data_IF_522658301498
#
_entry.id   IF_522658301498
#
_cell.length_a   1.000
_cell.length_b   1.000
_cell.length_c   1.000
_cell.angle_alpha   90.00
_cell.angle_beta   90.00
_cell.angle_gamma   90.00
#
_symmetry.space_group_name_H-M   'P 1'
#
loop_
_entity.id
_entity.type
_entity.pdbx_description
1 polymer ?
#
# COMPACT_ATOMS: atom_id res chain seq x y z
N UNK A 1 -49.68 1.10 25.04
CA UNK A 1 -48.03 1.34 25.96
C UNK A 1 -47.41 -0.10 25.82
N UNK A 2 -46.51 0.54 24.02
CA UNK A 2 -45.45 -0.15 23.69
C UNK A 2 -44.22 -0.48 24.47
N UNK A 3 -43.71 -0.93 25.36
CA UNK A 3 -42.25 -1.29 26.09
C UNK A 3 -41.19 -2.07 25.24
N UNK A 4 -41.39 -2.31 23.98
CA UNK A 4 -39.73 -2.82 23.49
C UNK A 4 -38.63 -2.06 23.04
N UNK A 5 -38.04 -2.31 24.45
CA UNK A 5 -36.40 -1.36 24.49
C UNK A 5 -36.17 -2.31 25.49
N UNK A 6 -35.03 -3.24 25.64
CA UNK A 6 -33.88 -2.50 26.57
C UNK A 6 -32.86 -4.40 26.38
N UNK A 7 -33.20 -4.99 25.14
CA UNK A 7 -32.15 -6.40 24.98
C UNK A 7 -30.64 -6.16 23.71
N UNK A 8 -31.08 -4.94 23.28
CA UNK A 8 -29.60 -4.50 22.35
C UNK A 8 -28.59 -3.79 22.86
N UNK A 9 -28.74 -3.36 24.23
CA UNK A 9 -27.44 -2.95 24.50
C UNK A 9 -26.49 -4.28 25.30
N UNK A 10 -26.90 -4.60 25.93
CA UNK A 10 -25.92 -5.88 26.41
C UNK A 10 -25.00 -6.35 25.31
N UNK A 11 -25.61 -6.84 24.15
CA UNK A 11 -25.05 -7.55 23.29
C UNK A 11 -23.70 -6.62 22.84
N UNK A 12 -24.38 -5.52 22.33
CA UNK A 12 -23.14 -4.13 22.06
C UNK A 12 -22.06 -4.45 22.81
N UNK A 13 -22.46 -4.47 24.22
CA UNK A 13 -21.11 -3.72 25.34
C UNK A 13 -20.32 -5.44 24.97
N UNK A 14 -20.71 -6.24 24.83
CA UNK A 14 -20.13 -7.75 24.44
C UNK A 14 -19.45 -7.79 23.54
N UNK A 15 -19.95 -7.28 22.33
CA UNK A 15 -19.03 -7.78 20.76
C UNK A 15 -18.08 -6.15 21.22
N UNK A 16 -18.27 -5.21 21.95
CA UNK A 16 -17.03 -4.24 21.99
C UNK A 16 -16.33 -4.74 22.69
N UNK A 17 -16.26 -5.66 23.96
CA UNK A 17 -15.23 -5.83 24.70
C UNK A 17 -14.29 -7.14 23.24
N UNK A 18 -15.11 -7.80 23.19
CA UNK A 18 -14.82 -8.82 22.09
C UNK A 18 -14.25 -8.35 21.37
N UNK A 19 -13.77 -6.87 20.74
CA UNK A 19 -13.35 -6.45 19.69
C UNK A 19 -12.48 -6.16 20.20
N UNK A 20 -12.37 -5.51 21.61
CA UNK A 20 -11.05 -4.84 22.40
C UNK A 20 -10.42 -6.06 22.79
N UNK A 21 -10.55 -7.10 22.86
CA UNK A 21 -9.64 -8.85 23.44
C UNK A 21 -9.19 -8.78 21.56
N UNK A 22 -9.70 -8.94 20.76
CA UNK A 22 -9.40 -9.24 19.19
C UNK A 22 -8.12 -8.46 18.51
N UNK A 23 -8.14 -6.79 18.74
CA UNK A 23 -7.69 -6.22 18.37
C UNK A 23 -6.04 -5.93 19.39
N UNK A 24 -6.21 -5.96 20.65
CA UNK A 24 -5.12 -6.48 21.61
C UNK A 24 -4.25 -7.68 21.16
N UNK A 25 -4.86 -8.91 21.17
CA UNK A 25 -4.17 -9.77 20.45
C UNK A 25 -3.46 -9.78 19.02
N UNK A 26 -4.46 -9.32 17.99
CA UNK A 26 -3.73 -8.47 17.03
C UNK A 26 -2.35 -7.85 16.92
N UNK A 27 -2.67 -6.77 17.84
CA UNK A 27 -1.34 -5.53 18.23
C UNK A 27 -0.37 -6.69 18.74
N UNK A 28 -0.85 -7.69 19.68
CA UNK A 28 0.63 -8.11 20.63
C UNK A 28 0.65 -9.76 19.08
N UNK A 29 0.30 -10.05 18.44
CA UNK A 29 0.70 -10.85 17.44
C UNK A 29 1.90 -10.59 16.37
N UNK A 30 1.18 -9.56 15.92
CA UNK A 30 1.45 -8.58 14.72
C UNK A 30 2.25 -6.94 14.79
N UNK A 31 3.19 -6.85 15.89
CA UNK A 31 3.56 -5.50 16.37
C UNK A 31 3.28 -4.86 15.36
N UNK A 32 2.54 -3.72 14.71
CA UNK A 32 2.83 -3.06 14.15
C UNK A 32 3.85 -1.63 14.25
N UNK A 33 4.92 -1.96 13.67
CA UNK A 33 6.53 -1.43 14.02
C UNK A 33 6.25 -0.05 12.94
N UNK A 34 6.06 0.91 13.78
CA UNK A 34 6.65 2.26 13.25
C UNK A 34 8.15 2.27 13.01
N UNK A 35 8.00 2.36 11.61
CA UNK A 35 9.45 2.76 11.37
C UNK A 35 9.98 4.24 11.41
N UNK A 36 10.72 4.15 12.43
CA UNK A 36 11.16 5.42 12.93
C UNK A 36 12.22 5.39 11.94
N UNK A 37 11.96 6.49 11.19
CA UNK A 37 13.43 7.46 10.75
C UNK A 37 13.05 8.16 9.55
N UNK A 38 13.76 9.10 8.73
CA UNK A 38 13.69 10.43 7.56
C UNK A 38 13.57 9.22 6.27
N UNK A 39 11.92 9.76 5.89
CA UNK A 39 11.43 8.61 4.62
C UNK A 39 12.66 9.37 3.36
N UNK A 40 12.87 8.73 2.59
CA UNK A 40 13.84 9.23 1.29
C UNK A 40 13.17 8.10 0.29
N UNK A 41 12.60 8.64 -0.89
CA UNK A 41 12.00 7.95 -2.12
C UNK A 41 13.20 7.57 -3.20
N UNK A 42 14.62 8.07 -3.17
CA UNK A 42 15.54 8.27 -3.73
C UNK A 42 15.25 8.96 -5.14
N UNK A 43 14.47 9.87 -5.25
CA UNK A 43 13.91 10.71 -6.31
C UNK A 43 14.62 11.85 -6.31
N UNK A 44 14.97 12.08 -5.14
CA UNK A 44 15.02 14.00 -4.69
C UNK A 44 15.83 14.44 -5.57
N UNK A 45 16.94 13.93 -6.48
CA UNK A 45 18.03 14.62 -7.43
C UNK A 45 17.56 14.63 -8.92
N UNK A 46 15.66 14.65 -9.33
CA UNK A 46 15.57 14.10 -10.59
C UNK A 46 14.08 15.14 -10.79
N UNK A 47 13.97 15.14 -11.90
CA UNK A 47 12.66 16.25 -12.21
C UNK A 47 11.47 14.74 -13.28
N UNK A 48 10.62 14.76 -12.45
CA UNK A 48 9.73 14.15 -13.48
C UNK A 48 9.30 15.02 -14.45
N UNK A 49 9.19 14.21 -15.95
CA UNK A 49 8.78 14.88 -16.75
C UNK A 49 7.48 14.14 -17.20
N UNK A 50 6.85 13.11 -16.97
CA UNK A 50 5.94 11.99 -17.66
C UNK A 50 5.59 11.40 -16.36
N UNK A 51 4.24 11.23 -16.14
CA UNK A 51 3.41 10.66 -15.06
C UNK A 51 2.11 10.06 -15.54
N UNK A 52 2.07 8.77 -15.60
CA UNK A 52 0.56 8.03 -15.49
C UNK A 52 0.57 7.54 -15.11
N UNK A 53 -0.86 6.77 -14.51
CA UNK A 53 -1.21 5.66 -14.49
C UNK A 53 -1.17 4.44 -15.37
N UNK A 54 -1.32 2.74 -15.23
CA UNK A 54 -0.93 1.66 -16.31
C UNK A 54 -0.63 0.74 -15.33
N UNK A 55 -0.59 -0.43 -16.23
CA UNK A 55 -0.49 -2.19 -16.27
C UNK A 55 0.63 -2.30 -16.57
N UNK A 56 1.96 -2.76 -15.97
CA UNK A 56 3.15 -3.22 -16.75
C UNK A 56 2.84 -4.77 -16.56
N UNK A 57 3.45 -4.96 -18.19
CA UNK A 57 3.60 -6.64 -18.47
C UNK A 57 5.34 -6.80 -18.18
N UNK A 58 5.52 -8.04 -18.00
CA UNK A 58 7.18 -8.48 -18.42
C UNK A 58 7.01 -9.93 -18.93
N UNK A 59 7.58 -10.36 -19.80
CA UNK A 59 7.86 -11.47 -20.97
C UNK A 59 8.39 -12.53 -20.56
N UNK A 60 7.45 -13.75 -19.83
CA UNK A 60 8.32 -14.52 -19.27
C UNK A 60 8.77 -15.74 -20.55
N UNK A 61 10.04 -15.91 -20.40
CA UNK A 61 11.05 -17.01 -21.43
C UNK A 61 10.46 -18.18 -21.04
N UNK A 62 9.95 -18.72 -20.12
CA UNK A 62 9.61 -20.43 -19.44
C UNK A 62 8.47 -20.27 -19.73
N UNK A 63 7.38 -19.04 -20.02
CA UNK A 63 6.10 -19.15 -20.23
C UNK A 63 5.71 -18.95 -21.48
N UNK A 64 6.42 -18.41 -22.39
CA UNK A 64 6.76 -17.69 -23.38
C UNK A 64 5.29 -16.37 -23.76
N UNK A 65 4.93 -15.87 -22.61
CA UNK A 65 3.78 -15.09 -23.01
C UNK A 65 4.12 -13.83 -22.10
N UNK A 66 3.19 -13.03 -22.45
CA UNK A 66 3.45 -11.83 -21.12
C UNK A 66 2.68 -11.85 -19.90
N UNK A 67 3.38 -11.23 -18.92
CA UNK A 67 2.41 -11.64 -17.25
C UNK A 67 2.41 -10.54 -16.93
N UNK A 68 1.76 -9.78 -16.11
CA UNK A 68 1.54 -8.98 -15.25
C UNK A 68 2.10 -8.72 -14.27
N UNK A 69 2.97 -7.98 -14.15
CA UNK A 69 3.87 -7.15 -13.02
C UNK A 69 2.89 -6.44 -12.17
N UNK A 70 2.22 -5.50 -12.35
CA UNK A 70 1.35 -4.99 -11.81
C UNK A 70 0.51 -3.81 -12.22
N UNK A 71 -0.23 -3.07 -11.45
CA UNK A 71 -1.03 -1.76 -12.07
C UNK A 71 -0.15 -0.68 -11.06
N UNK A 72 -0.49 0.79 -11.52
CA UNK A 72 0.40 1.70 -10.60
C UNK A 72 0.87 3.08 -11.18
N UNK A 73 2.04 3.53 -11.00
CA UNK A 73 1.99 5.03 -11.39
C UNK A 73 3.59 4.90 -11.58
N UNK A 74 3.49 4.92 -13.47
CA UNK A 74 4.52 5.06 -14.17
C UNK A 74 5.35 6.09 -14.61
N UNK A 75 6.57 6.63 -14.51
CA UNK A 75 7.33 8.16 -14.14
C UNK A 75 8.48 7.90 -14.97
N UNK A 76 8.70 9.20 -15.83
CA UNK A 76 9.72 9.07 -16.33
C UNK A 76 10.68 10.51 -15.47
N UNK A 77 11.89 9.82 -15.33
CA UNK A 77 12.77 11.12 -14.39
C UNK A 77 13.73 11.15 -15.13
N UNK A 78 13.93 12.72 -15.09
CA UNK A 78 15.50 13.16 -15.60
C UNK A 78 16.05 13.50 -14.58
N UNK A 79 17.52 12.85 -14.58
CA UNK A 79 18.55 13.54 -13.86
C UNK A 79 19.18 14.80 -14.09
N UNK A 80 19.12 15.55 -12.69
CA UNK A 80 20.04 16.76 -12.75
C UNK A 80 21.62 16.60 -13.20
N UNK A 81 22.38 15.48 -12.95
CA UNK A 81 23.27 14.95 -13.77
C UNK A 81 23.23 14.81 -15.24
N UNK A 82 23.73 15.91 -15.86
CA UNK A 82 23.96 15.21 -17.22
C UNK A 82 24.71 14.27 -17.63
N UNK A 83 25.46 13.59 -16.86
CA UNK A 83 26.60 12.65 -16.94
C UNK A 83 25.18 11.46 -16.56
N UNK A 84 24.55 10.97 -16.06
CA UNK A 84 23.63 10.18 -15.78
C UNK A 84 22.27 10.27 -16.87
N UNK A 85 21.87 8.89 -16.78
CA UNK A 85 20.60 8.19 -17.55
C UNK A 85 19.40 9.15 -16.79
N UNK A 86 18.09 9.52 -17.83
CA UNK A 86 16.97 9.26 -17.66
C UNK A 86 16.64 8.13 -17.52
N UNK A 87 15.45 7.56 -15.96
CA UNK A 87 14.84 6.45 -15.58
C UNK A 87 13.53 6.53 -16.15
N UNK A 88 13.13 5.28 -16.33
CA UNK A 88 11.52 4.54 -15.69
C UNK A 88 11.21 3.78 -14.47
N UNK A 89 10.72 4.60 -13.82
CA UNK A 89 10.28 3.76 -12.63
C UNK A 89 8.83 4.12 -12.71
N UNK A 90 8.76 2.84 -11.91
CA UNK A 90 7.16 2.21 -11.54
C UNK A 90 7.04 1.70 -10.15
N UNK A 91 5.85 2.30 -9.68
CA UNK A 91 5.65 1.87 -8.07
C UNK A 91 4.14 1.14 -8.52
N UNK A 92 4.38 -0.14 -8.28
CA UNK A 92 3.06 -1.15 -8.84
C UNK A 92 2.74 -1.52 -7.73
N UNK A 93 1.09 -1.86 -7.49
CA UNK A 93 0.51 -2.65 -6.65
C UNK A 93 0.80 -3.80 -6.92
N UNK A 94 0.69 -4.98 -6.21
CA UNK A 94 0.43 -6.25 -6.56
C UNK A 94 -0.84 -6.82 -5.89
#
# INVERSE_FOLDING_TARGET
>A
DDEEKDEEDDNKASLLETVAEYEAKRASAHPATTIQGDTSTGEENEITKFQMAGKLFMYSGEQQQFVERGYGILKINESHDPSDWDRLQARLSK
#
